data_IF_155893028518
#
_entry.id   IF_155893028518
#
_cell.length_a   1.000
_cell.length_b   1.000
_cell.length_c   1.000
_cell.angle_alpha   90.00
_cell.angle_beta   90.00
_cell.angle_gamma   90.00
#
_symmetry.space_group_name_H-M   'P 1'
#
loop_
_entity.id
_entity.type
_entity.pdbx_description
1 polymer ?
#
# COMPACT_ATOMS: atom_id res chain seq x y z
N UNK A 1 -43.58 -4.09 26.65
CA UNK A 1 -43.04 -4.77 25.83
C UNK A 1 -42.94 -3.68 24.38
N UNK A 2 -41.94 -3.02 23.76
CA UNK A 2 -41.90 -2.56 23.21
C UNK A 2 -42.62 -0.87 22.96
N UNK A 3 -41.79 0.52 22.90
CA UNK A 3 -40.36 0.79 22.07
C UNK A 3 -39.98 1.80 22.69
N UNK A 4 -38.54 2.25 23.16
CA UNK A 4 -38.03 3.53 22.97
C UNK A 4 -37.21 3.84 21.80
N UNK A 5 -37.95 4.71 20.93
CA UNK A 5 -37.37 5.42 20.04
C UNK A 5 -36.20 6.14 20.84
N UNK A 6 -34.58 5.76 20.71
CA UNK A 6 -33.83 6.68 21.56
C UNK A 6 -33.64 7.55 19.92
N UNK A 7 -34.13 9.28 19.97
CA UNK A 7 -33.78 10.40 19.19
C UNK A 7 -32.26 10.41 19.48
N UNK A 8 -31.54 9.96 18.76
CA UNK A 8 -30.28 11.06 18.40
C UNK A 8 -30.48 11.95 17.65
N UNK A 9 -30.40 13.22 18.54
CA UNK A 9 -30.36 14.15 18.02
C UNK A 9 -28.93 14.89 17.59
N UNK A 10 -28.08 15.03 16.57
CA UNK A 10 -27.26 15.43 15.61
C UNK A 10 -26.88 16.74 15.62
N UNK A 11 -26.00 17.39 16.59
CA UNK A 11 -26.11 18.96 16.41
C UNK A 11 -25.60 19.65 15.13
N UNK A 12 -26.32 20.34 15.03
CA UNK A 12 -27.04 21.13 13.24
C UNK A 12 -25.30 21.90 13.33
N UNK A 13 -24.20 21.99 13.11
CA UNK A 13 -22.95 22.51 13.02
C UNK A 13 -23.76 23.39 12.11
N UNK A 14 -24.06 24.42 11.99
CA UNK A 14 -24.35 25.37 11.09
C UNK A 14 -23.11 26.08 10.37
N UNK A 15 -22.23 25.38 9.65
CA UNK A 15 -21.03 26.27 8.83
C UNK A 15 -21.40 27.20 7.90
N UNK A 16 -21.74 28.56 8.49
CA UNK A 16 -21.78 29.54 8.01
C UNK A 16 -20.71 30.05 7.51
N UNK A 17 -20.90 29.83 5.80
CA UNK A 17 -19.69 30.56 4.80
C UNK A 17 -19.68 32.17 4.92
N UNK A 18 -18.71 32.93 5.40
CA UNK A 18 -18.91 33.62 5.31
C UNK A 18 -19.00 34.48 4.17
N UNK A 19 -19.71 35.97 4.27
CA UNK A 19 -20.03 36.55 2.79
C UNK A 19 -19.25 36.95 2.01
N UNK A 20 -17.14 36.78 2.51
CA UNK A 20 -16.17 37.15 1.89
C UNK A 20 -16.05 35.89 1.15
N UNK A 21 -15.90 34.72 1.82
CA UNK A 21 -15.74 33.49 0.83
C UNK A 21 -17.04 33.23 -0.12
N UNK A 22 -17.90 33.44 0.02
CA UNK A 22 -18.90 33.76 -1.10
C UNK A 22 -18.60 34.64 -2.24
N UNK A 23 -18.38 35.75 -1.62
CA UNK A 23 -17.97 36.65 -3.21
C UNK A 23 -16.52 35.76 -4.17
N UNK A 24 -15.71 35.51 -2.92
CA UNK A 24 -14.65 35.08 -3.66
C UNK A 24 -15.05 33.80 -4.26
N UNK A 25 -15.85 33.03 -4.36
CA UNK A 25 -16.57 31.81 -5.08
C UNK A 25 -16.82 31.92 -6.33
N UNK A 26 -18.15 32.80 -5.86
CA UNK A 26 -18.28 33.42 -6.80
C UNK A 26 -17.90 34.28 -7.74
N UNK A 27 -16.66 34.76 -7.79
CA UNK A 27 -15.66 35.82 -8.95
C UNK A 27 -14.79 34.19 -9.46
N UNK A 28 -14.72 33.35 -8.92
CA UNK A 28 -13.83 32.57 -9.24
C UNK A 28 -14.86 31.14 -10.03
N UNK A 29 -16.21 31.50 -9.98
CA UNK A 29 -16.97 30.78 -10.81
C UNK A 29 -17.07 31.25 -12.06
N UNK A 30 -17.29 32.88 -12.55
CA UNK A 30 -17.45 33.36 -13.09
C UNK A 30 -15.97 33.31 -14.37
N UNK A 31 -15.13 33.34 -14.03
CA UNK A 31 -13.62 32.42 -14.29
C UNK A 31 -13.28 31.19 -15.24
N UNK A 32 -14.49 30.59 -14.48
CA UNK A 32 -14.37 29.13 -15.31
C UNK A 32 -15.25 29.25 -16.56
N UNK A 33 -16.66 29.34 -16.19
CA UNK A 33 -17.25 29.82 -17.22
C UNK A 33 -17.00 30.83 -18.32
N UNK A 34 -15.97 31.66 -18.55
CA UNK A 34 -15.56 32.13 -19.27
C UNK A 34 -14.33 31.00 -20.27
N UNK A 35 -14.07 30.27 -19.54
CA UNK A 35 -12.96 29.56 -20.47
C UNK A 35 -13.88 28.14 -21.29
N UNK A 36 -14.98 27.92 -21.09
CA UNK A 36 -15.81 26.75 -21.51
C UNK A 36 -15.04 25.82 -21.48
N UNK A 37 -14.47 25.18 -20.14
CA UNK A 37 -14.35 23.84 -19.72
C UNK A 37 -13.67 23.16 -18.64
N UNK A 38 -13.01 22.06 -17.79
CA UNK A 38 -12.83 22.26 -16.94
C UNK A 38 -11.11 22.46 -16.80
N UNK A 39 -10.31 22.95 -15.68
CA UNK A 39 -9.10 23.58 -15.49
C UNK A 39 -8.22 22.72 -15.03
N UNK A 40 -7.10 22.28 -16.28
CA UNK A 40 -6.48 21.79 -15.43
C UNK A 40 -5.51 21.96 -14.60
N UNK A 41 -5.13 20.76 -14.09
CA UNK A 41 -4.47 21.11 -12.84
C UNK A 41 -2.80 19.89 -12.89
N UNK A 42 -1.88 20.80 -13.31
CA UNK A 42 -0.81 19.87 -13.45
C UNK A 42 -0.02 20.29 -12.41
N UNK A 43 0.45 19.65 -11.45
CA UNK A 43 1.71 19.59 -10.67
C UNK A 43 2.89 18.56 -10.99
N UNK A 44 3.83 19.26 -11.70
CA UNK A 44 4.79 18.96 -11.95
C UNK A 44 5.23 17.95 -10.52
N UNK A 45 6.26 16.70 -10.66
CA UNK A 45 7.34 15.95 -9.79
C UNK A 45 8.03 16.79 -8.83
N UNK A 46 8.47 17.23 -7.93
CA UNK A 46 8.62 17.78 -6.96
C UNK A 46 8.45 18.95 -6.47
N UNK A 47 7.17 19.59 -6.90
CA UNK A 47 6.29 20.64 -6.85
C UNK A 47 4.76 20.61 -6.09
N UNK A 48 4.68 21.38 -5.02
CA UNK A 48 3.53 21.22 -4.34
C UNK A 48 2.41 21.76 -4.67
N UNK A 49 2.56 22.45 -5.98
CA UNK A 49 1.38 23.31 -6.01
C UNK A 49 1.19 23.41 -7.92
N UNK A 50 0.19 23.72 -8.23
CA UNK A 50 0.13 23.31 -10.14
C UNK A 50 0.92 25.02 -10.25
N UNK A 51 1.37 24.84 -11.31
CA UNK A 51 2.72 25.33 -12.15
C UNK A 51 2.15 27.17 -12.17
N UNK A 52 0.61 27.18 -12.69
CA UNK A 52 0.06 28.80 -12.91
C UNK A 52 -0.63 29.03 -11.70
N UNK A 53 0.15 29.99 -11.05
CA UNK A 53 -0.60 30.37 -9.57
C UNK A 53 -1.84 30.29 -9.06
N UNK A 54 -2.44 31.24 -10.70
CA UNK A 54 -3.90 31.68 -10.86
C UNK A 54 -4.99 30.27 -10.45
N UNK A 55 -4.66 28.92 -10.92
CA UNK A 55 -5.14 27.65 -11.12
C UNK A 55 -5.19 27.36 -9.76
N UNK A 56 -3.56 27.22 -9.16
CA UNK A 56 -3.29 26.85 -8.12
C UNK A 56 -4.18 27.84 -6.79
N UNK A 57 -4.36 28.73 -6.86
CA UNK A 57 -5.21 29.66 -6.09
C UNK A 57 -6.68 29.31 -6.10
N UNK A 58 -7.22 29.12 -7.23
CA UNK A 58 -8.35 28.63 -7.60
C UNK A 58 -8.72 27.42 -6.76
N UNK A 59 -7.79 26.55 -7.83
CA UNK A 59 -7.78 24.94 -6.64
C UNK A 59 -7.60 24.85 -5.44
N UNK A 60 -6.93 25.38 -4.35
CA UNK A 60 -7.07 25.35 -3.13
C UNK A 60 -8.16 26.18 -2.95
N UNK A 61 -8.86 27.48 -2.77
CA UNK A 61 -10.36 27.94 -2.81
C UNK A 61 -11.44 27.04 -2.69
N UNK A 62 -11.42 26.51 -3.52
CA UNK A 62 -12.31 25.19 -4.24
C UNK A 62 -12.26 24.02 -3.43
N UNK A 63 -11.07 23.26 -3.14
CA UNK A 63 -10.99 22.21 -1.90
C UNK A 63 -11.14 22.83 -0.64
N UNK A 64 -10.67 24.03 0.04
CA UNK A 64 -11.35 24.50 1.14
C UNK A 64 -12.77 24.46 1.44
N UNK A 65 -13.36 25.04 0.16
CA UNK A 65 -14.78 25.33 -0.06
C UNK A 65 -15.90 23.70 0.20
N UNK A 66 -14.90 22.80 -0.50
CA UNK A 66 -15.77 21.86 -1.06
C UNK A 66 -15.70 20.91 0.32
N UNK A 67 -14.32 21.13 1.73
CA UNK A 67 -14.61 20.41 2.74
C UNK A 67 -15.38 20.89 3.87
N UNK A 68 -15.37 22.27 3.87
CA UNK A 68 -16.28 22.98 4.76
C UNK A 68 -17.87 22.75 4.40
N UNK A 69 -17.94 22.47 3.19
CA UNK A 69 -19.74 22.08 3.11
C UNK A 69 -19.92 21.09 2.99
N UNK A 70 -19.17 20.16 2.16
CA UNK A 70 -19.64 18.86 1.95
C UNK A 70 -18.74 18.03 2.74
N UNK A 71 -17.54 17.68 3.39
CA UNK A 71 -16.85 16.76 4.41
C UNK A 71 -17.10 17.38 5.67
N UNK A 72 -17.90 16.12 6.16
CA UNK A 72 -18.27 16.57 8.02
C UNK A 72 -16.89 15.92 8.90
N UNK A 73 -17.32 16.74 10.01
CA UNK A 73 -15.64 17.51 10.66
C UNK A 73 -15.40 16.26 11.44
N UNK A 74 -15.04 15.37 11.18
CA UNK A 74 -14.53 13.85 12.49
C UNK A 74 -14.18 14.17 13.61
N UNK A 75 -13.95 13.34 14.84
CA UNK A 75 -13.51 14.08 15.82
C UNK A 75 -11.84 13.53 15.83
N UNK A 76 -11.95 12.64 14.93
CA UNK A 76 -10.40 11.73 15.06
C UNK A 76 -9.95 11.38 12.90
N UNK A 77 -8.80 11.78 12.97
CA UNK A 77 -8.64 11.38 11.70
C UNK A 77 -8.24 10.24 10.55
N UNK A 78 -8.59 9.11 12.20
CA UNK A 78 -8.76 7.92 11.63
C UNK A 78 -9.86 7.44 11.02
N UNK A 79 -10.85 8.20 11.64
CA UNK A 79 -12.53 7.85 10.93
C UNK A 79 -12.75 8.06 9.38
N UNK A 80 -12.21 9.30 9.11
CA UNK A 80 -11.88 8.99 7.35
C UNK A 80 -11.65 8.46 6.57
N UNK A 81 -10.29 7.46 7.48
CA UNK A 81 -9.62 6.00 6.89
C UNK A 81 -11.29 5.02 6.39
N UNK A 82 -11.53 4.99 7.30
CA UNK A 82 -12.57 3.84 7.37
C UNK A 82 -13.86 4.36 6.21
N UNK A 83 -14.50 5.76 6.35
CA UNK A 83 -15.47 6.15 5.13
C UNK A 83 -14.44 6.95 3.82
N UNK A 84 -14.22 5.86 2.85
CA UNK A 84 -13.85 6.29 2.00
C UNK A 84 -14.64 6.91 0.58
N UNK A 85 -16.00 6.88 1.06
CA UNK A 85 -17.25 7.72 0.51
C UNK A 85 -17.25 8.91 0.27
N UNK A 86 -17.03 9.35 1.60
CA UNK A 86 -16.38 11.06 1.81
C UNK A 86 -15.63 11.44 1.13
N UNK A 87 -14.30 10.73 0.29
CA UNK A 87 -12.97 11.17 0.12
C UNK A 87 -13.60 10.82 -1.05
N UNK A 88 -14.40 10.23 -1.71
CA UNK A 88 -15.13 10.25 -3.36
C UNK A 88 -15.87 11.33 -3.55
N UNK A 89 -16.88 11.79 -2.57
CA UNK A 89 -17.64 12.73 -2.71
C UNK A 89 -16.88 13.98 -3.16
N UNK A 90 -15.46 14.45 -2.45
CA UNK A 90 -14.51 15.62 -2.19
C UNK A 90 -14.47 15.40 -3.40
N UNK A 91 -13.76 14.44 -4.08
CA UNK A 91 -12.78 14.11 -5.43
C UNK A 91 -13.99 14.53 -6.39
N UNK A 92 -15.61 13.78 -6.36
CA UNK A 92 -16.20 14.10 -7.31
C UNK A 92 -16.22 15.27 -7.66
N UNK A 93 -16.57 16.10 -6.46
CA UNK A 93 -16.88 17.86 -6.80
C UNK A 93 -15.79 18.68 -7.48
N UNK A 94 -14.47 18.35 -7.21
CA UNK A 94 -13.48 18.13 -7.97
C UNK A 94 -13.21 18.31 -9.10
N UNK A 95 -13.43 17.13 -9.39
CA UNK A 95 -13.38 16.64 -10.93
C UNK A 95 -14.36 17.33 -11.85
N UNK A 96 -15.63 17.84 -11.32
CA UNK A 96 -16.35 18.43 -11.90
C UNK A 96 -16.03 19.68 -12.47
N UNK A 97 -15.17 20.47 -11.60
CA UNK A 97 -14.50 22.17 -12.13
C UNK A 97 -13.04 21.65 -12.79
N UNK A 98 -12.32 20.67 -12.11
CA UNK A 98 -10.35 20.55 -12.63
C UNK A 98 -10.88 19.41 -13.51
N UNK A 99 -9.60 19.43 -14.33
CA UNK A 99 -9.31 18.21 -14.84
C UNK A 99 -8.14 17.72 -13.99
N UNK A 100 -8.14 16.86 -13.21
CA UNK A 100 -7.56 16.04 -12.06
C UNK A 100 -6.99 15.12 -12.73
N UNK A 101 -5.65 14.85 -13.28
CA UNK A 101 -5.32 13.21 -13.58
C UNK A 101 -5.28 12.75 -11.55
N UNK A 102 -6.01 11.27 -11.65
CA UNK A 102 -5.77 10.88 -10.23
C UNK A 102 -5.34 10.05 -10.71
N UNK A 103 -4.53 9.49 -12.20
CA UNK A 103 -4.06 8.32 -11.79
C UNK A 103 -2.53 8.21 -11.47
N UNK A 104 -1.61 9.45 -11.43
CA UNK A 104 -0.39 9.53 -11.19
C UNK A 104 -0.17 10.06 -9.76
N UNK A 105 -1.02 10.56 -8.69
CA UNK A 105 -1.11 10.20 -7.60
C UNK A 105 -1.40 8.78 -6.71
N UNK A 106 -1.74 8.22 -7.34
CA UNK A 106 -1.79 6.92 -6.71
C UNK A 106 -0.27 5.83 -6.86
N UNK A 107 0.33 6.77 -7.70
CA UNK A 107 1.35 5.65 -8.40
C UNK A 107 2.70 6.09 -7.31
N UNK A 108 2.53 8.24 -7.74
CA UNK A 108 3.48 8.80 -6.01
C UNK A 108 3.61 8.01 -4.77
N UNK A 109 2.47 8.33 -4.50
CA UNK A 109 2.05 7.78 -3.25
C UNK A 109 2.13 6.26 -2.92
N UNK A 110 2.41 5.01 -3.50
CA UNK A 110 2.47 4.02 -3.50
C UNK A 110 4.54 4.00 -3.84
N UNK A 111 4.95 4.46 -4.49
CA UNK A 111 6.44 4.56 -4.57
C UNK A 111 7.01 5.02 -3.35
N UNK A 112 6.56 6.58 -2.85
CA UNK A 112 6.70 6.55 -1.45
C UNK A 112 6.69 5.63 -0.10
N UNK A 113 5.68 4.98 -0.17
CA UNK A 113 5.42 3.99 0.41
C UNK A 113 6.64 2.79 0.27
N UNK A 114 6.58 2.40 -1.07
CA UNK A 114 7.38 1.14 -1.23
C UNK A 114 9.46 1.50 -0.47
N UNK A 115 9.67 3.09 -0.91
CA UNK A 115 10.76 3.68 -0.46
C UNK A 115 10.62 3.49 0.94
N UNK A 116 9.26 4.24 1.93
CA UNK A 116 9.51 3.71 3.29
C UNK A 116 9.86 2.57 3.50
N UNK A 117 9.08 1.16 2.83
CA UNK A 117 9.35 0.18 3.30
C UNK A 117 10.91 -0.44 2.86
N UNK A 118 11.75 0.05 1.91
CA UNK A 118 13.06 0.00 2.30
C UNK A 118 13.86 0.63 2.92
N UNK A 119 13.55 1.29 4.36
CA UNK A 119 14.12 2.21 4.90
C UNK A 119 14.89 1.04 6.16
N UNK A 120 16.09 0.81 6.44
CA UNK A 120 16.53 -0.40 6.93
C UNK A 120 16.51 -0.05 8.79
N UNK A 121 17.22 1.18 8.84
CA UNK A 121 17.02 1.41 9.87
C UNK A 121 16.34 2.63 10.35
N UNK A 122 15.04 2.79 10.95
CA UNK A 122 14.35 3.97 11.73
C UNK A 122 15.25 4.38 12.60
N UNK A 123 15.15 5.52 12.29
CA UNK A 123 15.73 6.91 13.53
C UNK A 123 14.58 6.88 14.72
N UNK A 124 15.16 7.36 15.86
CA UNK A 124 13.96 7.31 16.90
C UNK A 124 13.97 9.11 17.65
N UNK A 125 14.51 9.89 16.54
CA UNK A 125 14.34 11.08 16.74
C UNK A 125 12.84 11.87 16.32
N UNK A 126 12.32 11.02 16.41
CA UNK A 126 10.61 11.71 16.66
C UNK A 126 10.53 12.88 15.31
N UNK A 127 9.86 13.31 15.35
CA UNK A 127 9.28 14.55 14.73
C UNK A 127 10.17 15.30 14.06
N UNK A 128 11.58 15.67 14.83
CA UNK A 128 12.91 16.43 14.31
C UNK A 128 13.37 15.92 13.03
N UNK A 129 14.27 16.82 12.12
CA UNK A 129 15.04 16.59 10.91
C UNK A 129 16.46 16.20 11.62
N UNK A 130 16.95 15.57 11.04
CA UNK A 130 18.42 15.64 11.03
C UNK A 130 19.14 16.33 11.30
N UNK A 131 19.83 17.55 10.59
CA UNK A 131 19.74 18.66 10.71
C UNK A 131 19.95 19.61 12.28
N UNK A 132 18.72 19.30 12.22
CA UNK A 132 17.93 20.39 13.82
C UNK A 132 18.64 19.15 14.60
N UNK A 133 18.80 18.01 14.81
CA UNK A 133 19.00 17.12 15.55
C UNK A 133 20.57 16.93 16.02
N UNK A 134 21.34 17.30 14.82
CA UNK A 134 22.83 17.92 14.74
C UNK A 134 23.28 19.23 15.31
N UNK A 135 22.91 20.16 15.61
CA UNK A 135 22.15 21.14 16.15
C UNK A 135 22.21 21.21 17.67
N UNK A 136 21.36 20.11 17.92
CA UNK A 136 20.81 20.54 19.61
C UNK A 136 22.11 19.12 20.24
N UNK A 137 22.78 18.86 19.48
CA UNK A 137 23.95 17.80 19.54
C UNK A 137 25.20 18.71 19.86
N UNK A 138 25.45 19.95 19.40
CA UNK A 138 26.33 20.84 19.59
C UNK A 138 26.97 20.57 20.82
N UNK A 139 25.67 21.21 21.77
CA UNK A 139 25.76 21.71 23.16
C UNK A 139 26.82 20.25 24.51
N UNK A 140 26.55 18.91 23.75
CA UNK A 140 27.39 17.61 24.12
C UNK A 140 28.69 17.27 24.00
N UNK A 141 28.97 18.07 22.44
CA UNK A 141 29.96 17.94 22.13
C UNK A 141 30.70 19.08 21.98
N UNK A 142 31.60 19.47 22.83
CA UNK A 142 31.84 21.01 23.23
C UNK A 142 32.95 21.67 22.21
N UNK A 143 33.88 20.30 21.24
CA UNK A 143 34.77 21.44 20.32
C UNK A 143 34.89 20.24 19.20
N UNK A 144 34.64 19.09 19.40
CA UNK A 144 34.63 18.20 18.64
C UNK A 144 33.57 17.49 17.49
N UNK A 145 34.00 17.60 16.19
CA UNK A 145 32.44 17.54 15.09
C UNK A 145 32.52 16.02 15.37
N UNK A 146 31.11 15.30 15.79
CA UNK A 146 30.73 14.48 16.25
C UNK A 146 31.01 13.73 14.75
N UNK A 147 31.39 12.28 15.13
CA UNK A 147 31.46 11.21 13.95
C UNK A 147 30.36 10.77 13.50
N UNK A 148 30.74 10.15 12.08
CA UNK A 148 29.42 9.80 11.71
C UNK A 148 28.70 8.24 11.93
N UNK A 149 30.14 7.68 12.47
CA UNK A 149 28.87 6.18 13.85
C UNK A 149 28.50 6.88 15.34
N UNK A 150 29.14 8.03 15.69
CA UNK A 150 28.51 8.76 16.45
C UNK A 150 27.09 8.83 16.73
N UNK A 151 26.71 10.11 15.41
CA UNK A 151 25.96 10.57 14.89
C UNK A 151 24.46 9.40 14.48
N UNK A 152 25.23 8.30 14.09
CA UNK A 152 24.28 6.92 14.37
C UNK A 152 23.98 6.21 15.21
N UNK A 153 24.66 6.08 16.13
CA UNK A 153 24.33 5.89 17.81
C UNK A 153 23.15 6.86 18.18
N UNK A 154 23.45 7.94 17.98
CA UNK A 154 22.50 9.07 19.21
C UNK A 154 21.22 9.45 18.38
N UNK A 155 21.29 9.05 16.71
CA UNK A 155 19.74 8.80 16.37
C UNK A 155 19.28 7.73 16.29
N UNK A 156 19.37 6.51 16.16
CA UNK A 156 19.24 5.36 16.56
C UNK A 156 18.98 4.80 18.03
N UNK A 157 19.57 5.37 19.23
CA UNK A 157 18.72 5.40 20.69
C UNK A 157 17.67 6.29 20.82
N UNK A 158 16.59 5.33 21.65
CA UNK A 158 15.74 5.58 21.46
C UNK A 158 15.43 5.97 23.25
N UNK A 159 15.69 7.78 23.66
CA UNK A 159 15.62 8.24 24.70
C UNK A 159 14.75 7.76 25.38
N UNK A 160 13.40 7.64 25.39
CA UNK A 160 11.98 7.11 26.17
C UNK A 160 12.33 6.07 26.59
N UNK A 161 12.79 5.03 26.21
CA UNK A 161 12.97 3.50 26.16
C UNK A 161 14.41 2.61 26.58
N UNK A 162 15.49 3.69 26.15
CA UNK A 162 16.62 3.97 26.83
C UNK A 162 17.42 2.59 26.41
N UNK A 163 16.91 2.53 25.33
CA UNK A 163 17.86 1.26 24.84
C UNK A 163 17.80 1.31 23.38
N UNK A 164 18.61 0.87 22.55
CA UNK A 164 18.94 0.57 21.06
C UNK A 164 17.51 -0.86 21.00
N UNK A 165 17.04 -0.55 19.46
CA UNK A 165 16.44 -1.82 18.70
C UNK A 165 17.07 -2.95 18.70
N UNK A 166 16.61 -3.74 18.81
CA UNK A 166 18.14 -5.47 18.37
C UNK A 166 18.65 -5.40 17.36
N UNK A 167 17.98 -4.83 15.71
CA UNK A 167 18.29 -4.82 14.57
C UNK A 167 19.77 -3.24 14.70
N UNK A 168 20.01 -2.71 15.44
CA UNK A 168 20.74 -1.80 15.56
C UNK A 168 22.05 -1.99 16.26
N UNK A 169 21.12 -2.73 17.48
CA UNK A 169 22.36 -3.43 18.24
C UNK A 169 23.86 -4.12 17.63
N UNK A 170 22.77 -5.14 16.75
CA UNK A 170 23.21 -5.67 15.37
C UNK A 170 24.15 -5.01 14.79
N UNK A 171 23.99 -4.02 14.36
CA UNK A 171 24.53 -3.26 13.20
C UNK A 171 25.68 -2.05 13.95
N UNK A 172 25.60 -1.82 14.94
CA UNK A 172 26.69 -1.60 15.91
C UNK A 172 27.73 -2.18 16.32
N UNK A 173 27.46 -3.49 16.84
CA UNK A 173 28.51 -4.16 16.58
C UNK A 173 29.47 -4.56 15.67
N UNK A 174 28.63 -4.43 14.63
CA UNK A 174 29.23 -4.95 12.99
C UNK A 174 30.37 -3.81 12.87
N UNK A 175 29.36 -2.87 12.94
CA UNK A 175 30.45 -1.81 12.72
C UNK A 175 31.81 -1.12 13.62
N UNK A 176 31.73 -1.34 14.83
CA UNK A 176 32.75 -1.74 15.56
C UNK A 176 33.52 -2.40 15.41
N UNK A 177 33.51 -3.80 15.09
CA UNK A 177 34.22 -5.20 15.05
C UNK A 177 34.84 -4.76 12.99
N UNK A 178 34.34 -3.54 12.69
CA UNK A 178 35.12 -3.11 11.45
C UNK A 178 36.33 -2.23 11.76
N UNK A 179 35.59 -1.48 12.31
CA UNK A 179 36.77 -0.38 12.99
C UNK A 179 37.98 -1.21 13.57
N UNK A 180 37.99 -2.27 14.33
CA UNK A 180 38.44 -2.76 15.00
C UNK A 180 39.46 -4.01 14.09
N UNK A 181 39.41 -4.13 12.37
CA UNK A 181 40.14 -4.46 12.05
C UNK A 181 41.28 -3.55 11.52
N UNK A 182 42.25 -4.23 10.85
CA UNK A 182 43.55 -3.56 11.04
C UNK A 182 43.55 -3.76 9.03
N UNK A 183 43.06 -2.05 8.98
CA UNK A 183 43.27 -2.56 7.17
C UNK A 183 44.73 -1.68 6.83
N UNK A 184 45.74 -1.97 6.72
CA UNK A 184 47.00 -1.58 5.92
C UNK A 184 46.52 -1.02 5.13
N UNK A 185 46.92 0.47 4.91
CA UNK A 185 47.34 1.72 4.14
C UNK A 185 45.90 2.17 3.12
N UNK A 186 45.14 3.15 4.10
CA UNK A 186 44.70 4.49 3.51
C UNK A 186 43.89 4.87 4.47
N UNK A 187 44.00 6.56 3.79
CA UNK A 187 43.34 7.79 4.94
C UNK A 187 41.88 7.21 5.69
N UNK A 188 41.68 8.34 6.73
CA UNK A 188 40.83 7.97 8.42
C UNK A 188 39.48 9.04 7.45
N UNK A 189 38.73 8.22 6.48
CA UNK A 189 37.15 8.01 6.49
C UNK A 189 36.29 6.92 6.33
N UNK A 190 36.88 6.20 7.34
CA UNK A 190 36.15 4.73 7.35
C UNK A 190 34.45 4.63 7.82
N UNK A 191 34.46 5.73 8.85
CA UNK A 191 32.90 6.04 9.70
C UNK A 191 31.79 6.38 8.65
N UNK A 192 32.17 6.55 7.75
CA UNK A 192 31.35 7.53 6.69
C UNK A 192 30.85 6.30 5.89
N UNK A 193 31.75 5.66 5.25
CA UNK A 193 32.42 4.39 4.59
C UNK A 193 31.64 3.22 5.41
N UNK A 194 31.73 2.81 6.81
CA UNK A 194 31.34 1.83 7.65
C UNK A 194 29.65 2.39 7.58
N UNK A 195 29.10 3.21 7.39
CA UNK A 195 27.88 3.32 7.71
C UNK A 195 26.97 3.43 6.45
N UNK A 196 28.00 3.65 5.70
CA UNK A 196 27.32 3.85 4.32
C UNK A 196 27.13 2.32 3.68
N UNK A 197 28.03 1.51 4.12
CA UNK A 197 28.38 0.05 3.80
C UNK A 197 27.11 -0.87 3.69
N UNK A 198 26.04 -1.17 2.68
CA UNK A 198 25.16 -1.92 2.64
C UNK A 198 25.28 -3.64 3.04
N UNK A 199 26.35 -3.94 3.11
CA UNK A 199 26.46 -5.53 3.60
C UNK A 199 26.55 -5.40 5.12
N UNK A 200 26.80 -4.91 5.97
CA UNK A 200 26.00 -4.75 7.37
C UNK A 200 25.16 -5.49 7.45
N UNK A 201 23.96 -5.24 6.98
CA UNK A 201 22.52 -6.23 7.39
C UNK A 201 22.48 -7.12 6.36
N UNK A 202 23.48 -8.31 6.12
CA UNK A 202 23.44 -9.40 4.56
C UNK A 202 23.78 -10.37 5.82
N UNK A 203 24.24 -10.69 6.17
CA UNK A 203 24.65 -11.96 7.22
C UNK A 203 23.52 -13.17 7.74
N UNK A 204 22.64 -12.31 7.63
CA UNK A 204 21.20 -13.05 8.35
C UNK A 204 20.12 -13.59 7.04
N UNK A 205 19.99 -12.93 5.97
CA UNK A 205 18.97 -12.50 5.34
C UNK A 205 19.51 -13.49 4.30
N UNK A 206 20.80 -13.68 4.20
CA UNK A 206 21.18 -14.88 2.89
C UNK A 206 21.30 -16.21 3.82
N UNK A 207 21.42 -16.73 4.49
CA UNK A 207 20.95 -17.77 5.56
C UNK A 207 19.65 -18.20 4.95
N UNK A 208 18.62 -17.55 5.66
CA UNK A 208 16.90 -17.59 5.29
C UNK A 208 17.05 -17.66 4.16
N UNK A 209 17.57 -16.91 3.11
CA UNK A 209 17.04 -16.86 1.90
C UNK A 209 17.41 -18.24 1.47
N UNK A 210 18.42 -18.36 1.39
CA UNK A 210 18.83 -20.12 0.80
C UNK A 210 18.00 -21.09 1.30
N UNK A 211 17.90 -21.29 3.07
CA UNK A 211 16.56 -22.04 3.44
C UNK A 211 14.87 -22.04 2.74
N UNK A 212 14.79 -20.75 2.67
CA UNK A 212 13.36 -20.67 2.25
C UNK A 212 13.60 -21.28 0.60
N UNK A 213 14.54 -20.93 -0.17
CA UNK A 213 14.65 -21.83 -1.47
C UNK A 213 15.11 -23.44 -1.87
N UNK A 214 15.30 -23.61 -0.57
CA UNK A 214 15.11 -25.22 -0.33
C UNK A 214 13.95 -25.88 -0.42
N UNK A 215 13.05 -25.50 0.58
CA UNK A 215 11.57 -25.20 0.93
C UNK A 215 10.56 -24.82 -0.23
N UNK A 216 11.07 -24.17 -0.90
CA UNK A 216 10.06 -23.67 -2.39
C UNK A 216 10.80 -24.86 -3.39
N UNK A 217 11.32 -25.43 -3.71
CA UNK A 217 11.89 -26.68 -4.39
C UNK A 217 11.02 -27.86 -4.30
N UNK A 218 11.00 -28.29 -2.76
CA UNK A 218 10.36 -29.26 -2.30
C UNK A 218 9.19 -29.13 -2.64
N UNK A 219 8.28 -28.07 -2.18
CA UNK A 219 7.37 -27.55 -2.26
C UNK A 219 6.39 -28.18 -3.94
N UNK A 220 7.30 -27.38 -4.91
CA UNK A 220 7.21 -27.73 -6.16
C UNK A 220 7.38 -28.77 -6.86
N UNK A 221 8.00 -29.76 -5.97
CA UNK A 221 8.11 -31.58 -6.42
C UNK A 221 7.08 -31.97 -5.72
N UNK A 222 6.08 -31.52 -4.70
CA UNK A 222 5.04 -32.30 -3.88
C UNK A 222 3.80 -31.82 -5.10
N UNK A 223 3.74 -30.50 -5.68
CA UNK A 223 2.81 -29.45 -6.91
C UNK A 223 2.56 -30.64 -7.69
N UNK A 224 3.92 -30.49 -8.36
CA UNK A 224 4.00 -31.57 -9.16
C UNK A 224 3.68 -33.01 -9.17
N UNK A 225 4.09 -33.90 -8.31
CA UNK A 225 3.67 -35.07 -7.75
C UNK A 225 2.35 -35.67 -7.71
N UNK A 226 1.40 -34.06 -7.18
CA UNK A 226 0.24 -34.56 -7.05
C UNK A 226 -0.73 -34.42 -8.21
N UNK A 227 0.14 -32.94 -8.94
CA UNK A 227 -1.01 -33.01 -10.45
C UNK A 227 -0.95 -34.21 -11.02
N UNK A 228 -0.17 -35.12 -11.44
CA UNK A 228 -0.09 -36.42 -11.92
C UNK A 228 -0.50 -36.83 -11.42
N UNK A 229 -0.96 -37.14 -10.08
CA UNK A 229 -2.27 -38.01 -9.61
C UNK A 229 -3.38 -38.15 -9.58
N UNK A 230 -3.59 -36.61 -9.59
CA UNK A 230 -5.13 -36.35 -10.00
C UNK A 230 -5.60 -36.17 -11.67
N UNK A 231 -4.61 -36.19 -12.22
CA UNK A 231 -4.58 -36.35 -14.26
C UNK A 231 -4.66 -37.99 -14.14
N UNK A 232 -4.02 -39.20 -13.59
CA UNK A 232 -4.19 -40.30 -13.75
C UNK A 232 -5.67 -40.37 -13.44
N UNK A 233 -6.21 -40.05 -12.20
CA UNK A 233 -7.32 -40.42 -11.63
C UNK A 233 -8.75 -40.03 -12.29
N UNK A 234 -8.07 -38.60 -12.64
CA UNK A 234 -9.40 -38.00 -13.72
C UNK A 234 -9.61 -39.00 -15.26
N UNK A 235 -8.31 -39.52 -15.56
CA UNK A 235 -8.52 -40.28 -17.08
C UNK A 235 -9.25 -41.96 -16.02
N UNK A 236 -9.12 -42.27 -15.20
CA UNK A 236 -9.55 -43.34 -15.12
C UNK A 236 -11.24 -43.47 -14.73
N UNK A 237 -11.48 -42.12 -14.10
CA UNK A 237 -12.92 -41.50 -13.79
C UNK A 237 -13.58 -41.37 -15.48
N UNK A 238 -13.00 -40.68 -16.40
CA UNK A 238 -13.75 -40.88 -17.43
C UNK A 238 -14.20 -42.00 -18.44
N UNK A 239 -12.59 -42.60 -18.14
CA UNK A 239 -12.67 -44.62 -18.77
C UNK A 239 -13.96 -45.28 -17.83
N UNK A 240 -14.24 -44.96 -16.58
CA UNK A 240 -14.92 -46.05 -16.20
C UNK A 240 -16.40 -45.22 -16.66
N UNK A 241 -16.59 -44.10 -16.64
CA UNK A 241 -18.00 -43.21 -16.99
C UNK A 241 -18.43 -43.60 -18.17
N UNK A 242 -17.38 -43.19 -19.34
CA UNK A 242 -17.40 -44.03 -21.09
C UNK A 242 -18.34 -45.51 -20.95
N UNK A 243 -17.09 -46.48 -20.03
CA UNK A 243 -17.80 -48.01 -20.31
C UNK A 243 -19.45 -47.84 -19.74
N UNK A 244 -19.94 -47.08 -18.93
CA UNK A 244 -21.39 -47.18 -17.97
C UNK A 244 -22.21 -46.77 -19.05
N UNK A 245 -21.89 -45.84 -20.20
CA UNK A 245 -22.33 -45.20 -20.93
C UNK A 245 -22.59 -45.58 -22.38
N UNK A 246 -22.20 -47.00 -22.44
CA UNK A 246 -21.71 -48.35 -23.39
C UNK A 246 -22.98 -49.05 -23.48
N UNK A 247 -22.58 -49.93 -22.19
CA UNK A 247 -23.28 -50.73 -21.68
C UNK A 247 -25.12 -50.09 -20.95
N UNK A 248 -25.35 -49.07 -20.51
CA UNK A 248 -26.25 -48.44 -20.39
C UNK A 248 -27.16 -48.09 -21.99
N UNK A 249 -26.48 -47.83 -23.20
CA UNK A 249 -27.06 -47.56 -24.46
C UNK A 249 -27.03 -49.29 -25.04
N UNK A 250 -26.42 -50.48 -24.93
CA UNK A 250 -26.54 -51.82 -25.50
C UNK A 250 -27.80 -52.68 -24.21
N UNK A 251 -28.47 -51.95 -23.44
CA UNK A 251 -29.16 -52.51 -22.35
C UNK A 251 -30.39 -51.93 -23.03
N UNK A 252 -30.17 -50.56 -23.53
CA UNK A 252 -31.60 -49.97 -24.45
C UNK A 252 -31.89 -50.33 -25.60
N UNK A 253 -30.98 -50.80 -26.35
CA UNK A 253 -30.86 -50.94 -27.61
C UNK A 253 -31.59 -52.36 -27.22
N UNK A 254 -31.45 -53.67 -26.79
CA UNK A 254 -31.89 -54.41 -26.46
C UNK A 254 -33.70 -54.72 -26.12
N UNK A 255 -33.47 -53.86 -25.55
CA UNK A 255 -34.54 -53.53 -24.66
C UNK A 255 -35.65 -52.95 -26.23
N UNK A 256 -35.24 -51.95 -26.33
CA UNK A 256 -36.06 -51.65 -28.10
C UNK A 256 -36.43 -52.63 -28.77
N UNK A 257 -35.32 -53.58 -28.98
CA UNK A 257 -35.47 -54.87 -30.06
C UNK A 257 -36.54 -55.80 -29.02
N UNK A 258 -36.38 -56.14 -28.14
CA UNK A 258 -37.60 -56.73 -27.78
C UNK A 258 -38.99 -56.04 -27.25
N UNK A 259 -38.93 -54.89 -27.03
CA UNK A 259 -40.27 -53.75 -27.33
C UNK A 259 -40.69 -54.06 -29.14
N UNK A 260 -39.86 -54.20 -30.03
CA UNK A 260 -40.60 -54.46 -31.44
C UNK A 260 -41.30 -55.63 -31.73
N UNK A 261 -39.89 -56.36 -31.66
CA UNK A 261 -40.63 -57.98 -31.85
C UNK A 261 -41.61 -58.60 -30.97
N UNK A 262 -42.45 -57.66 -29.66
CA UNK A 262 -43.68 -57.55 -28.95
C UNK A 262 -44.87 -57.32 -29.85
N UNK A 263 -44.10 -56.02 -30.42
CA UNK A 263 -45.44 -55.24 -31.27
C UNK A 263 -45.46 -55.99 -32.39
N UNK A 264 -44.74 -56.43 -33.27
CA UNK A 264 -44.72 -57.31 -34.07
C UNK A 264 -45.86 -58.87 -34.14
N UNK A 265 -45.95 -59.69 -32.81
CA UNK A 265 -46.54 -60.44 -32.35
C UNK A 265 -47.76 -60.25 -32.21
N UNK A 266 -47.70 -58.83 -31.69
CA UNK A 266 -49.11 -58.91 -31.44
C UNK A 266 -50.40 -57.94 -32.86
N UNK A 267 -49.34 -57.47 -34.01
CA UNK A 267 -50.47 -57.22 -34.92
C UNK A 267 -50.59 -58.63 -36.20
N UNK A 268 -50.09 -59.72 -35.52
CA UNK A 268 -50.23 -61.03 -36.26
C UNK A 268 -51.17 -61.71 -35.29
N UNK A 269 -51.89 -61.54 -34.66
CA UNK A 269 -53.03 -62.07 -34.09
C UNK A 269 -54.85 -60.89 -34.39
#
# INVERSE_FOLDING_TARGET
MADRADGITLPAGQNQMTNEVWLLNYNFNRLTRAQCGKLPVVITEGNIRAVVPLVAAKFATKCNIAVRIHVPVLTHRKEYKKQPAQFNLFMGRLCAKFNIDTSDEIEACQKNKDNQGNVKFHQTTGSCSYPVLVENLGDKYKDQEPDAFDLFKECHYSKKKKVYTPIIQLAITQMENKLSAPTEGEQPNFATQVVADPRCSVKNVKADLETEKRANAELQSIVNSQRAQVDDLSKKVQETENARIRDQEEIKMKQAEMEAKLEVLLGQS
#
